data_IF_621643443961
#
_entry.id   IF_621643443961
#
_cell.length_a   1.000
_cell.length_b   1.000
_cell.length_c   1.000
_cell.angle_alpha   90.00
_cell.angle_beta   90.00
_cell.angle_gamma   90.00
#
_symmetry.space_group_name_H-M   'P 1'
#
loop_
_entity.id
_entity.type
_entity.pdbx_description
1 polymer ?
#
# COMPACT_ATOMS: atom_id res chain seq x y z
N UNK A 1 9.43 6.07 15.26
CA UNK A 1 9.97 6.47 14.56
C UNK A 1 9.37 5.94 12.81
N UNK A 2 9.81 7.37 12.20
CA UNK A 2 8.75 7.97 10.88
C UNK A 2 9.92 7.32 9.69
N UNK A 3 9.17 6.24 8.62
CA UNK A 3 9.78 6.27 7.40
C UNK A 3 8.92 6.65 6.44
N UNK A 4 9.56 7.20 5.42
CA UNK A 4 9.07 7.39 4.14
C UNK A 4 8.72 6.42 3.02
N UNK A 5 7.82 6.12 2.50
CA UNK A 5 7.49 5.41 1.38
C UNK A 5 6.82 6.03 0.31
N UNK A 6 6.60 5.29 -1.15
CA UNK A 6 5.71 5.94 -1.70
C UNK A 6 4.33 5.01 -1.72
N UNK A 7 3.27 5.27 -2.00
CA UNK A 7 2.25 4.48 -2.51
C UNK A 7 1.16 4.75 -3.83
N UNK A 8 1.28 3.60 -4.62
CA UNK A 8 0.30 4.15 -5.47
C UNK A 8 -0.67 2.70 -5.47
N UNK A 9 -1.95 3.43 -5.56
CA UNK A 9 -3.71 2.74 -5.62
C UNK A 9 -4.03 2.82 -7.27
N UNK A 10 -4.11 1.44 -7.52
CA UNK A 10 -4.87 1.47 -8.95
C UNK A 10 -5.73 1.47 -8.92
N UNK A 11 -7.07 1.75 -10.56
CA UNK A 11 -8.10 1.43 -10.59
C UNK A 11 -8.92 1.89 -9.87
N UNK A 12 -9.87 1.27 -9.37
CA UNK A 12 -10.67 1.83 -8.03
C UNK A 12 -10.27 1.82 -7.01
N UNK A 13 -9.25 1.63 -6.41
CA UNK A 13 -8.26 1.93 -5.38
C UNK A 13 -7.82 3.31 -5.39
N UNK A 14 -7.37 3.72 -6.89
CA UNK A 14 -6.98 5.03 -6.78
C UNK A 14 -7.66 6.58 -5.77
N UNK A 15 -9.08 6.37 -5.45
CA UNK A 15 -9.53 7.74 -4.64
C UNK A 15 -9.21 6.98 -3.43
N UNK A 16 -8.57 6.29 -2.77
CA UNK A 16 -8.01 6.20 -1.56
C UNK A 16 -6.43 6.95 -1.38
N UNK A 17 -5.47 7.44 -2.52
CA UNK A 17 -4.23 7.76 -2.70
C UNK A 17 -4.16 9.04 -1.80
N UNK A 18 -3.27 8.68 -0.87
CA UNK A 18 -2.63 10.51 0.40
C UNK A 18 -2.49 11.50 -0.82
N UNK A 19 -2.70 12.52 -0.11
CA UNK A 19 -2.25 13.58 -1.25
C UNK A 19 -0.42 13.68 -0.54
N UNK A 20 0.37 13.24 0.08
CA UNK A 20 1.56 12.68 -0.06
C UNK A 20 2.26 11.68 -0.42
N UNK A 21 1.27 11.15 -1.74
CA UNK A 21 1.67 9.30 -1.77
C UNK A 21 3.39 9.30 -1.99
N UNK A 22 3.60 10.13 -2.47
CA UNK A 22 5.14 10.23 -2.94
C UNK A 22 6.15 9.88 -1.67
N UNK A 23 5.88 10.69 -0.90
CA UNK A 23 6.61 10.48 0.52
C UNK A 23 5.46 10.41 1.66
N UNK A 24 5.14 9.08 1.74
CA UNK A 24 3.70 9.13 2.87
C UNK A 24 4.60 8.53 4.23
N UNK A 25 4.20 9.06 5.11
CA UNK A 25 5.52 8.90 6.62
C UNK A 25 4.12 7.95 7.22
N UNK A 26 5.25 7.43 7.70
CA UNK A 26 4.66 5.78 8.24
C UNK A 26 5.51 5.29 8.95
N UNK A 27 4.90 4.31 10.66
CA UNK A 27 6.01 4.14 11.21
C UNK A 27 6.61 2.96 11.02
N UNK A 28 7.60 2.91 11.47
CA UNK A 28 9.08 2.18 11.22
C UNK A 28 8.48 0.85 11.72
N UNK A 29 8.98 -0.54 10.95
CA UNK A 29 8.40 -1.95 11.37
C UNK A 29 6.43 -2.24 10.25
N UNK A 30 5.99 -1.53 10.06
CA UNK A 30 4.31 -1.48 9.79
C UNK A 30 4.10 -2.13 8.83
N UNK A 31 3.33 -3.19 8.51
CA UNK A 31 3.15 -4.32 7.79
C UNK A 31 2.27 -3.09 6.47
N UNK A 32 2.10 -4.13 5.35
CA UNK A 32 1.41 -3.76 4.22
C UNK A 32 -0.44 -3.71 4.96
N UNK A 33 -0.34 -4.20 5.84
CA UNK A 33 -2.02 -4.73 6.83
C UNK A 33 -2.02 -3.25 6.99
N UNK A 34 -1.21 -3.10 8.09
CA UNK A 34 -1.60 -1.77 8.47
C UNK A 34 -1.38 -0.42 7.71
N UNK A 35 -0.93 -0.18 6.55
CA UNK A 35 -1.13 0.59 5.54
C UNK A 35 -2.42 0.32 5.34
N UNK A 36 -2.77 -0.56 4.55
CA UNK A 36 -4.09 -0.53 3.94
C UNK A 36 -5.15 -0.23 5.32
N UNK A 37 -4.81 -0.64 6.20
CA UNK A 37 -6.06 -0.14 7.17
C UNK A 37 -6.05 1.57 7.84
N UNK A 38 -4.56 2.37 7.32
CA UNK A 38 -4.24 3.53 7.89
C UNK A 38 -5.20 4.48 6.53
N UNK A 39 -5.15 3.80 5.30
CA UNK A 39 -5.38 4.63 4.06
C UNK A 39 -7.10 4.28 4.25
N UNK A 40 -7.10 3.63 4.93
CA UNK A 40 -9.13 3.46 4.65
C UNK A 40 -9.73 2.66 3.93
N UNK A 41 -8.44 1.50 2.82
CA UNK A 41 -8.57 0.56 2.24
C UNK A 41 -9.21 -0.24 2.83
N UNK A 42 -10.59 -0.63 2.09
CA UNK A 42 -10.96 -2.20 2.37
C UNK A 42 -10.13 -3.12 1.96
N UNK A 43 -10.26 -4.16 3.50
CA UNK A 43 -8.87 -5.14 3.02
C UNK A 43 -9.20 -6.11 2.12
N UNK A 44 -10.54 -6.52 2.03
CA UNK A 44 -11.41 -7.36 0.54
C UNK A 44 -11.16 -6.98 -0.70
N UNK A 45 -10.49 -5.35 -0.60
CA UNK A 45 -10.53 -5.09 -2.02
C UNK A 45 -9.15 -4.86 -2.57
N UNK A 46 -8.23 -5.85 -1.95
CA UNK A 46 -7.00 -5.23 -2.36
C UNK A 46 -6.10 -7.04 -2.54
N UNK A 47 -5.91 -6.87 -4.32
CA UNK A 47 -6.32 -8.26 -4.44
C UNK A 47 -4.73 -8.76 -4.53
N UNK A 48 -3.50 -7.52 -5.32
CA UNK A 48 -2.32 -7.77 -5.68
C UNK A 48 -1.72 -6.95 -4.86
N UNK A 49 -0.19 -6.57 -4.24
CA UNK A 49 0.48 -6.21 -3.45
C UNK A 49 1.68 -6.11 -4.03
N UNK A 50 2.49 -5.22 -4.03
CA UNK A 50 3.79 -4.99 -5.30
C UNK A 50 4.33 -4.08 -3.51
N UNK A 51 5.98 -4.82 -3.79
CA UNK A 51 6.61 -3.79 -3.01
C UNK A 51 7.55 -4.12 -3.70
N UNK A 52 8.40 -2.61 -3.75
CA UNK A 52 9.23 -2.89 -4.73
C UNK A 52 9.52 -3.56 -6.16
N UNK A 53 8.45 -3.38 -6.42
CA UNK A 53 8.42 -4.47 -7.77
C UNK A 53 8.20 -5.86 -7.31
N UNK A 54 8.43 -5.96 -6.32
CA UNK A 54 8.29 -7.43 -6.01
C UNK A 54 6.93 -7.87 -5.60
N UNK A 55 6.08 -9.12 -5.71
CA UNK A 55 4.92 -9.61 -5.20
C UNK A 55 5.06 -9.24 -3.81
N UNK A 56 3.92 -8.88 -2.84
CA UNK A 56 4.28 -8.69 -1.36
C UNK A 56 3.01 -9.86 -0.82
N UNK A 57 3.11 -9.46 0.71
CA UNK A 57 1.64 -9.84 1.14
C UNK A 57 1.21 -9.44 2.29
N UNK A 58 0.38 -8.91 2.86
CA UNK A 58 0.01 -8.46 4.11
C UNK A 58 0.63 -8.05 5.07
N UNK A 59 1.43 -9.62 5.22
CA UNK A 59 1.92 -9.47 6.40
C UNK A 59 4.08 -8.91 6.34
N UNK A 60 4.23 -8.48 4.90
CA UNK A 60 5.37 -8.07 4.96
C UNK A 60 5.43 -6.63 5.31
N UNK A 61 6.80 -6.78 5.66
CA UNK A 61 7.25 -5.32 6.86
C UNK A 61 7.75 -4.67 5.55
N UNK A 62 7.50 -3.10 6.16
CA UNK A 62 8.08 -1.67 5.05
C UNK A 62 8.96 -1.41 5.40
N UNK A 63 9.63 -0.75 4.53
CA UNK A 63 11.19 0.00 5.16
C UNK A 63 11.30 1.28 4.57
N UNK A 64 12.46 2.38 5.35
CA UNK A 64 11.69 3.53 4.03
C UNK A 64 12.79 3.72 2.79
N UNK A 65 11.48 4.33 2.32
CA UNK A 65 11.92 3.97 0.22
C UNK A 65 11.12 3.18 -0.05
N UNK A 66 10.61 2.18 0.51
CA UNK A 66 10.14 1.50 0.00
C UNK A 66 8.96 1.92 -1.01
N UNK A 67 8.94 1.26 -2.16
CA UNK A 67 7.36 1.56 -2.78
C UNK A 67 6.38 0.51 -2.90
N UNK A 68 5.55 0.93 -2.42
CA UNK A 68 4.42 -0.20 -2.55
C UNK A 68 2.98 0.35 -3.48
N UNK A 69 2.17 -0.97 -4.39
CA UNK A 69 1.64 -0.73 -5.38
C UNK A 69 0.64 -1.64 -4.65
N UNK A 70 -0.96 -1.06 -5.01
CA UNK A 70 -1.76 -2.17 -4.34
C UNK A 70 -2.75 -2.19 -5.66
N UNK A 71 -2.92 -3.06 -5.46
CA UNK A 71 -4.47 -3.60 -6.99
C UNK A 71 -5.79 -4.07 -6.74
N UNK A 72 -6.70 -3.43 -7.08
CA UNK A 72 -7.79 -4.29 -7.02
C UNK A 72 -7.91 -5.79 -7.25
N UNK A 73 -9.07 -6.27 -7.59
CA UNK A 73 -9.39 -7.32 -8.18
C UNK A 73 -9.71 -6.54 -9.25
N UNK A 74 -9.09 -7.78 -10.09
CA UNK A 74 -10.09 -7.08 -11.65
C UNK A 74 -10.50 -8.14 -12.75
N UNK A 75 -11.34 -7.96 -13.91
CA UNK A 75 -11.89 -8.79 -14.10
C UNK A 75 -13.44 -8.92 -14.45
N UNK A 76 -13.59 -8.20 -13.62
CA UNK A 76 -15.27 -8.21 -12.72
C UNK A 76 -15.70 -9.37 -12.45
N UNK A 77 -14.56 -10.51 -11.93
CA UNK A 77 -15.22 -11.84 -11.78
C UNK A 77 -15.67 -12.17 -10.75
#
# INVERSE_FOLDING_TARGET
MLINISVKLFATLSKYTPDSSDQFPVEKGITVKDLVKQLKVPEKDVRLIFVNNKKGLMTSVLNNNDRVGLFPPIGGG
#
